data_IF_692951477449
#
_entry.id   IF_692951477449
#
_cell.length_a   1.000
_cell.length_b   1.000
_cell.length_c   1.000
_cell.angle_alpha   90.00
_cell.angle_beta   90.00
_cell.angle_gamma   90.00
#
_symmetry.space_group_name_H-M   'P 1'
#
loop_
_entity.id
_entity.type
_entity.pdbx_description
1 polymer ?
#
# COMPACT_ATOMS: atom_id res chain seq x y z
N UNK A 1 -32.54 4.87 1.26
CA UNK A 1 -31.36 3.96 1.24
C UNK A 1 -30.47 4.55 0.15
N UNK A 2 -30.69 4.53 -1.28
CA UNK A 2 -29.77 4.78 -2.20
C UNK A 2 -29.25 6.80 -1.89
N UNK A 3 -29.67 7.44 -1.85
CA UNK A 3 -29.08 8.59 -1.14
C UNK A 3 -28.31 8.86 -0.15
N UNK A 4 -28.79 7.89 1.40
CA UNK A 4 -27.72 7.76 1.96
C UNK A 4 -26.43 7.24 1.53
N UNK A 5 -26.37 6.43 0.89
CA UNK A 5 -25.21 5.57 0.13
C UNK A 5 -24.40 6.52 -0.63
N UNK A 6 -25.36 7.36 -1.34
CA UNK A 6 -24.72 8.16 -2.50
C UNK A 6 -23.93 9.85 -1.50
N UNK A 7 -24.86 10.12 -0.48
CA UNK A 7 -24.11 10.87 0.38
C UNK A 7 -23.15 10.85 1.32
N UNK A 8 -22.75 9.54 1.56
CA UNK A 8 -21.69 8.73 2.68
C UNK A 8 -20.78 8.96 1.54
N UNK A 9 -20.62 8.69 0.36
CA UNK A 9 -19.51 7.93 -1.16
C UNK A 9 -18.91 9.55 -1.31
N UNK A 10 -20.00 10.65 -1.31
CA UNK A 10 -19.69 11.71 -2.03
C UNK A 10 -19.06 13.27 -0.44
N UNK A 11 -19.62 12.59 0.16
CA UNK A 11 -18.81 13.42 1.68
C UNK A 11 -17.57 12.91 1.32
N UNK A 12 -17.15 11.36 1.63
CA UNK A 12 -15.59 11.14 1.58
C UNK A 12 -15.01 11.59 0.48
N UNK A 13 -15.06 11.26 -0.65
CA UNK A 13 -14.68 11.99 -2.16
C UNK A 13 -14.56 13.94 -1.77
N UNK A 14 -15.46 14.81 -1.68
CA UNK A 14 -15.11 15.88 -1.15
C UNK A 14 -14.20 16.02 0.32
N UNK A 15 -14.22 15.08 1.10
CA UNK A 15 -13.13 15.30 2.39
C UNK A 15 -12.00 14.82 1.80
N UNK A 16 -11.67 13.85 0.88
CA UNK A 16 -10.46 13.76 0.44
C UNK A 16 -9.87 14.90 -0.81
N UNK A 17 -10.46 15.33 -1.27
CA UNK A 17 -10.18 16.45 -2.67
C UNK A 17 -9.73 17.87 -1.28
N UNK A 18 -10.71 17.82 -0.16
CA UNK A 18 -10.13 18.52 0.15
C UNK A 18 -9.00 18.68 1.26
N UNK A 19 -8.66 17.28 1.69
CA UNK A 19 -7.49 17.22 2.04
C UNK A 19 -5.99 17.51 1.21
N UNK A 20 -6.48 16.63 -0.08
CA UNK A 20 -5.51 16.84 -1.42
C UNK A 20 -5.14 18.57 -1.42
N UNK A 21 -6.15 19.58 -1.52
CA UNK A 21 -5.83 20.41 -1.74
C UNK A 21 -5.08 21.37 -0.76
N UNK A 22 -5.38 21.09 0.85
CA UNK A 22 -4.57 21.59 1.86
C UNK A 22 -3.34 21.51 1.93
N UNK A 23 -2.93 20.09 1.43
CA UNK A 23 -1.55 19.79 1.12
C UNK A 23 -0.98 20.63 0.12
N UNK A 24 -1.50 20.36 -1.15
CA UNK A 24 -1.19 21.52 -2.05
C UNK A 24 -1.11 22.77 -2.18
N UNK A 25 -1.85 23.16 -1.18
CA UNK A 25 -1.63 24.68 -0.65
C UNK A 25 0.24 24.84 0.11
N UNK A 26 -0.05 24.06 0.94
CA UNK A 26 0.77 23.65 2.25
C UNK A 26 2.43 23.71 1.22
N UNK A 27 2.63 22.46 0.43
CA UNK A 27 3.56 22.34 -0.32
C UNK A 27 4.41 24.45 -0.82
N UNK A 28 3.04 24.45 -1.57
CA UNK A 28 3.43 25.44 -2.36
C UNK A 28 4.02 26.69 -1.58
N UNK A 29 3.58 26.52 -0.28
CA UNK A 29 3.86 27.77 0.48
C UNK A 29 5.09 27.96 1.28
N UNK A 30 5.71 26.53 1.72
CA UNK A 30 6.87 25.75 2.39
C UNK A 30 7.86 26.35 1.47
N UNK A 31 7.82 25.51 -0.06
CA UNK A 31 8.44 25.79 -1.16
C UNK A 31 8.96 26.81 -1.57
N UNK A 32 8.29 28.23 -0.69
CA UNK A 32 9.19 29.31 -1.14
C UNK A 32 9.39 29.76 0.30
N UNK A 33 9.88 29.31 0.86
CA UNK A 33 10.78 29.43 2.49
C UNK A 33 11.72 28.90 1.94
N UNK A 34 12.86 29.13 2.72
CA UNK A 34 14.24 28.32 3.19
C UNK A 34 14.18 26.90 3.10
N UNK A 35 15.00 26.41 2.11
CA UNK A 35 14.85 24.91 2.21
C UNK A 35 15.46 24.35 3.50
N UNK A 36 14.71 23.07 4.05
CA UNK A 36 15.54 22.23 4.87
C UNK A 36 15.62 20.35 4.62
N UNK A 37 16.40 20.44 5.55
CA UNK A 37 17.15 19.03 5.24
C UNK A 37 17.63 19.02 4.24
N UNK A 38 17.09 19.23 2.71
CA UNK A 38 17.61 19.10 1.38
C UNK A 38 17.86 20.17 0.41
N UNK A 39 19.46 19.88 -0.32
CA UNK A 39 19.64 21.23 -1.13
C UNK A 39 18.66 21.86 -1.82
N UNK A 40 18.81 23.02 -1.81
CA UNK A 40 18.04 23.99 -2.26
C UNK A 40 16.55 23.23 -4.03
N UNK A 41 17.88 22.49 -5.14
CA UNK A 41 17.73 21.73 -6.16
C UNK A 41 16.61 20.90 -6.06
N UNK A 42 17.04 20.42 -4.82
CA UNK A 42 16.20 19.12 -4.20
C UNK A 42 15.01 18.92 -3.51
N UNK A 43 14.77 20.22 -2.89
CA UNK A 43 13.92 20.88 -2.27
C UNK A 43 12.57 21.15 -3.17
N UNK A 44 13.22 22.00 -4.15
CA UNK A 44 12.23 21.98 -5.14
C UNK A 44 11.99 21.11 -5.97
N UNK A 45 12.43 20.17 -6.86
CA UNK A 45 12.44 19.41 -7.56
C UNK A 45 11.29 18.03 -6.43
N UNK A 46 11.31 17.60 -4.78
CA UNK A 46 10.69 17.36 -4.29
C UNK A 46 9.26 17.93 -4.23
N UNK A 47 9.05 19.30 -3.79
CA UNK A 47 7.89 20.36 -3.87
C UNK A 47 7.47 20.07 -5.48
N UNK A 48 7.54 20.03 -6.57
CA UNK A 48 7.24 19.57 -7.76
C UNK A 48 6.94 18.29 -8.04
N UNK A 49 7.30 17.29 -7.54
CA UNK A 49 7.26 16.03 -7.58
C UNK A 49 5.80 15.63 -6.47
N UNK A 50 5.91 15.99 -5.29
CA UNK A 50 4.57 16.55 -3.77
C UNK A 50 3.13 16.56 -5.10
N UNK A 51 3.34 18.04 -5.37
CA UNK A 51 1.98 18.81 -6.11
C UNK A 51 1.74 18.22 -7.47
N UNK A 52 2.58 17.46 -8.39
CA UNK A 52 2.49 16.38 -9.24
C UNK A 52 1.45 15.32 -8.80
N UNK A 53 1.73 14.52 -7.95
CA UNK A 53 1.18 13.33 -7.19
C UNK A 53 -0.16 13.72 -6.83
N UNK A 54 -0.16 15.07 -6.05
CA UNK A 54 -1.52 15.15 -5.28
C UNK A 54 -2.20 15.51 -6.61
N UNK A 55 -2.17 16.60 -7.53
CA UNK A 55 -2.85 16.16 -8.70
C UNK A 55 -3.58 15.49 -9.20
N UNK A 56 -2.33 14.17 -9.72
CA UNK A 56 -2.96 13.11 -10.28
C UNK A 56 -3.77 12.18 -9.25
N UNK A 57 -3.73 12.42 -8.32
CA UNK A 57 -4.35 11.69 -6.49
C UNK A 57 -5.97 12.76 -7.13
N UNK A 58 -6.08 14.00 -7.26
CA UNK A 58 -7.43 14.68 -7.32
C UNK A 58 -7.72 13.90 -8.43
N UNK A 59 -7.13 13.94 -9.54
CA UNK A 59 -7.72 13.61 -10.81
C UNK A 59 -8.42 12.13 -10.39
N UNK A 60 -7.75 11.17 -10.22
CA UNK A 60 -7.87 9.89 -10.10
C UNK A 60 -8.85 9.48 -9.02
N UNK A 61 -9.24 10.43 -8.09
CA UNK A 61 -10.46 10.16 -7.30
C UNK A 61 -11.72 11.00 -7.71
N UNK A 62 -12.02 11.90 -8.75
CA UNK A 62 -12.87 12.07 -9.67
C UNK A 62 -12.95 11.25 -10.88
N UNK A 63 -12.29 11.02 -11.18
CA UNK A 63 -12.27 9.65 -12.68
C UNK A 63 -13.20 8.13 -11.23
N UNK A 64 -12.39 7.82 -10.57
CA UNK A 64 -13.12 6.78 -9.77
C UNK A 64 -14.30 6.98 -8.89
N UNK A 65 -14.85 8.31 -8.79
CA UNK A 65 -15.80 9.24 -8.40
C UNK A 65 -17.41 8.77 -9.70
N UNK A 66 -16.42 8.98 -10.64
CA UNK A 66 -17.33 8.92 -11.78
C UNK A 66 -17.52 7.64 -11.91
N UNK A 67 -16.63 6.42 -12.10
CA UNK A 67 -16.79 4.54 -12.30
C UNK A 67 -17.61 4.29 -10.71
N UNK A 68 -17.52 4.79 -10.29
CA UNK A 68 -18.04 4.47 -8.60
C UNK A 68 -19.74 4.83 -9.19
N UNK A 69 -20.60 5.70 -9.65
CA UNK A 69 -21.24 6.48 -9.63
C UNK A 69 -21.87 5.45 -11.04
N UNK A 70 -21.24 5.36 -11.96
CA UNK A 70 -22.05 4.77 -13.19
C UNK A 70 -22.22 2.94 -12.95
N UNK A 71 -21.10 2.12 -11.60
CA UNK A 71 -21.43 1.14 -11.37
C UNK A 71 -23.00 0.99 -10.46
N UNK A 72 -22.78 2.36 -9.49
CA UNK A 72 -24.34 1.83 -8.92
C UNK A 72 -25.58 2.37 -9.35
N UNK A 73 -25.17 3.05 -10.45
CA UNK A 73 -26.51 3.69 -11.34
C UNK A 73 -26.89 2.44 -12.57
N UNK A 74 -26.22 2.22 -13.15
CA UNK A 74 -26.78 1.17 -14.34
C UNK A 74 -25.68 -0.01 -14.11
N UNK A 75 -24.37 0.11 -14.13
CA UNK A 75 -23.69 -1.12 -14.62
C UNK A 75 -23.51 -2.38 -13.81
N UNK A 76 -24.15 -2.43 -12.41
CA UNK A 76 -24.36 -3.33 -11.42
C UNK A 76 -25.36 -4.47 -12.21
N UNK A 77 -26.46 -3.64 -12.59
CA UNK A 77 -27.44 -4.23 -12.69
C UNK A 77 -27.51 -5.05 -14.04
N UNK A 78 -27.01 -3.98 -15.29
CA UNK A 78 -26.52 -4.48 -16.41
C UNK A 78 -26.23 -5.79 -16.12
N UNK A 79 -24.75 -5.93 -15.21
CA UNK A 79 -24.04 -7.13 -15.16
C UNK A 79 -24.44 -8.30 -14.32
N UNK A 80 -25.27 -7.91 -13.22
CA UNK A 80 -26.34 -8.85 -12.76
C UNK A 80 -27.03 -9.63 -13.47
N UNK A 81 -27.86 -8.93 -14.96
CA UNK A 81 -28.71 -9.43 -15.64
C UNK A 81 -28.18 -9.96 -16.76
N UNK A 82 -26.80 -9.92 -16.75
CA UNK A 82 -26.01 -11.12 -17.84
C UNK A 82 -25.15 -12.02 -17.41
N UNK A 83 -24.95 -12.10 -15.54
CA UNK A 83 -24.32 -13.02 -15.29
C UNK A 83 -25.18 -13.85 -14.36
N UNK A 84 -26.20 -13.40 -13.91
CA UNK A 84 -26.76 -13.97 -13.03
C UNK A 84 -28.61 -14.85 -13.57
N UNK A 85 -28.64 -15.74 -13.59
CA UNK A 85 -29.70 -16.57 -14.21
C UNK A 85 -30.22 -17.50 -12.99
N UNK A 86 -29.76 -18.30 -13.02
CA UNK A 86 -30.14 -19.46 -11.86
C UNK A 86 -29.71 -19.43 -10.27
N UNK A 87 -28.70 -18.46 -10.40
CA UNK A 87 -28.29 -18.47 -8.69
C UNK A 87 -27.63 -19.16 -8.60
N UNK A 88 -26.54 -19.82 -9.06
CA UNK A 88 -25.34 -20.41 -8.87
C UNK A 88 -24.51 -20.34 -8.84
N UNK A 89 -23.67 -21.24 -7.40
CA UNK A 89 -21.96 -20.62 -6.88
C UNK A 89 -21.37 -19.97 -8.74
N UNK A 90 -21.54 -20.96 -9.46
CA UNK A 90 -20.41 -20.62 -10.82
C UNK A 90 -20.60 -18.82 -11.18
N UNK A 91 -21.81 -19.25 -11.09
CA UNK A 91 -22.37 -17.46 -11.79
C UNK A 91 -22.23 -16.33 -10.81
N UNK A 92 -21.88 -16.52 -9.50
CA UNK A 92 -22.08 -15.75 -8.57
C UNK A 92 -20.46 -15.34 -8.53
N UNK A 93 -19.56 -16.14 -8.81
CA UNK A 93 -18.24 -16.41 -8.80
C UNK A 93 -18.28 -15.42 -10.14
N UNK A 94 -18.61 -16.01 -11.30
CA UNK A 94 -18.52 -15.22 -12.31
C UNK A 94 -18.86 -13.89 -12.47
N UNK A 95 -19.85 -13.46 -11.97
CA UNK A 95 -20.48 -11.76 -11.79
C UNK A 95 -19.35 -10.92 -10.77
N UNK A 96 -18.49 -11.85 -9.93
CA UNK A 96 -18.06 -10.79 -9.01
C UNK A 96 -16.53 -10.51 -9.90
N UNK A 97 -16.13 -11.99 -10.61
CA UNK A 97 -14.89 -11.63 -11.15
C UNK A 97 -15.25 -10.71 -12.30
N UNK A 98 -15.86 -11.12 -13.03
CA UNK A 98 -16.05 -9.82 -14.36
C UNK A 98 -16.74 -8.11 -13.66
N UNK A 99 -17.12 -7.78 -12.65
CA UNK A 99 -16.89 -6.94 -11.54
C UNK A 99 -15.35 -5.99 -11.63
N UNK A 100 -14.80 -7.51 -11.31
CA UNK A 100 -13.56 -6.47 -10.52
C UNK A 100 -12.39 -6.93 -12.06
N UNK A 101 -12.44 -7.59 -12.72
CA UNK A 101 -12.07 -7.87 -14.58
C UNK A 101 -12.16 -6.21 -15.23
N UNK A 102 -13.55 -5.45 -14.96
CA UNK A 102 -13.80 -4.67 -15.62
C UNK A 102 -13.48 -3.25 -15.10
N UNK A 103 -13.32 -3.76 -13.56
CA UNK A 103 -13.08 -2.07 -13.32
C UNK A 103 -11.34 -2.35 -12.97
N UNK A 104 -10.52 -3.62 -12.97
CA UNK A 104 -8.78 -3.39 -13.66
C UNK A 104 -8.91 -2.70 -14.86
N UNK A 105 -9.84 -3.05 -16.12
CA UNK A 105 -9.63 -2.56 -17.56
C UNK A 105 -9.58 -1.01 -17.31
N UNK A 106 -10.75 -0.87 -16.93
CA UNK A 106 -11.51 1.02 -16.24
C UNK A 106 -9.88 1.60 -15.55
N UNK A 107 -9.52 1.05 -14.79
CA UNK A 107 -8.21 2.14 -14.28
C UNK A 107 -6.71 1.72 -15.05
N UNK A 108 -6.69 0.90 -16.22
CA UNK A 108 -5.62 0.81 -17.03
C UNK A 108 -5.16 1.97 -17.58
N UNK A 109 -6.04 2.92 -18.09
CA UNK A 109 -5.79 4.23 -18.56
C UNK A 109 -5.11 5.08 -17.22
N UNK A 110 -5.32 4.83 -16.49
CA UNK A 110 -4.68 5.72 -14.95
C UNK A 110 -3.10 5.27 -14.96
N UNK A 111 -3.38 4.06 -14.80
CA UNK A 111 -2.01 3.06 -14.65
C UNK A 111 -0.92 3.40 -15.81
N UNK A 112 -1.42 3.43 -16.93
CA UNK A 112 -0.64 3.74 -18.29
C UNK A 112 0.12 5.30 -17.91
N UNK A 113 -1.03 6.23 -17.93
CA UNK A 113 -1.03 8.02 -17.72
C UNK A 113 0.12 7.71 -16.44
N UNK A 114 0.12 7.07 -15.00
CA UNK A 114 1.19 6.76 -14.33
C UNK A 114 2.67 6.41 -15.08
N UNK A 115 2.57 5.48 -15.03
CA UNK A 115 3.99 4.88 -15.50
C UNK A 115 4.66 5.58 -16.17
N UNK A 116 3.62 5.80 -17.56
CA UNK A 116 4.69 6.26 -18.50
C UNK A 116 4.70 8.11 -19.11
N UNK A 117 4.04 8.82 -18.30
CA UNK A 117 3.84 10.21 -18.36
C UNK A 117 4.13 10.54 -16.71
N UNK A 118 3.59 10.69 -15.63
CA UNK A 118 3.81 11.15 -14.58
C UNK A 118 5.08 10.98 -14.17
N UNK A 119 5.00 9.21 -13.42
CA UNK A 119 6.51 8.73 -13.00
C UNK A 119 7.26 9.31 -14.23
N UNK A 120 7.44 8.64 -15.01
CA UNK A 120 8.65 9.24 -16.22
C UNK A 120 9.31 10.68 -16.33
N UNK A 121 8.35 11.54 -15.90
CA UNK A 121 8.36 12.84 -16.43
C UNK A 121 9.19 13.38 -14.95
N UNK A 122 8.96 12.58 -13.88
CA UNK A 122 9.12 12.81 -12.15
C UNK A 122 10.67 11.88 -12.26
N UNK A 123 11.13 11.29 -13.00
CA UNK A 123 12.33 10.51 -13.46
C UNK A 123 12.22 9.21 -12.83
N UNK A 124 11.06 8.70 -11.80
CA UNK A 124 10.74 7.27 -11.19
C UNK A 124 11.05 6.07 -12.34
N UNK A 125 10.22 6.35 -13.43
CA UNK A 125 9.98 4.97 -14.36
C UNK A 125 10.54 4.84 -15.33
N UNK A 126 11.31 3.78 -15.16
CA UNK A 126 12.23 3.01 -15.94
C UNK A 126 11.40 2.09 -17.16
N UNK A 127 10.06 1.61 -16.65
CA UNK A 127 8.70 0.80 -17.16
C UNK A 127 8.88 1.47 -18.65
N UNK A 128 9.08 -0.09 -19.37
CA UNK A 128 9.26 -0.58 -21.01
C UNK A 128 7.73 -1.24 -20.64
N UNK A 129 7.27 -0.40 -22.25
CA UNK A 129 6.01 -1.33 -22.67
C UNK A 129 5.68 -2.95 -22.67
N UNK A 130 6.71 -3.67 -22.96
CA UNK A 130 6.52 -4.94 -22.72
C UNK A 130 6.91 -5.37 -21.30
N UNK A 131 7.40 -5.08 -20.19
CA UNK A 131 7.86 -4.81 -19.28
C UNK A 131 5.79 -4.59 -18.22
N UNK A 132 5.39 -3.43 -18.48
CA UNK A 132 3.89 -3.09 -18.25
C UNK A 132 3.06 -4.12 -18.72
N UNK A 133 3.16 -4.38 -19.95
CA UNK A 133 1.97 -5.61 -20.95
C UNK A 133 2.05 -6.92 -20.12
N UNK A 134 3.18 -7.09 -19.78
CA UNK A 134 3.75 -8.81 -19.38
C UNK A 134 3.09 -8.78 -17.65
N UNK A 135 3.61 -7.63 -16.64
CA UNK A 135 3.53 -7.45 -15.51
C UNK A 135 1.70 -7.38 -15.48
N UNK A 136 0.95 -6.82 -16.06
CA UNK A 136 -0.11 -6.67 -16.31
C UNK A 136 -1.12 -8.11 -16.61
N UNK A 137 -0.23 -8.77 -17.59
CA UNK A 137 -1.18 -10.02 -18.11
C UNK A 137 -0.77 -10.90 -16.74
N UNK A 138 0.24 -10.97 -15.86
CA UNK A 138 0.74 -11.55 -14.60
C UNK A 138 -0.56 -11.60 -13.76
N UNK A 139 -0.65 -9.99 -13.26
CA UNK A 139 -1.33 -9.51 -12.66
C UNK A 139 -3.01 -10.35 -12.69
N UNK A 140 -2.99 -10.02 -13.62
CA UNK A 140 -4.80 -10.66 -14.17
C UNK A 140 -4.84 -11.80 -14.07
N UNK A 141 -3.78 -12.52 -14.21
CA UNK A 141 -3.95 -14.08 -14.01
C UNK A 141 -3.94 -14.44 -13.07
N UNK A 142 -3.10 -14.05 -12.25
CA UNK A 142 -2.93 -13.73 -10.77
C UNK A 142 -4.17 -13.73 -10.17
N UNK A 143 -5.48 -12.49 -10.45
CA UNK A 143 -5.94 -12.03 -9.84
C UNK A 143 -7.74 -13.29 -10.17
N UNK A 144 -7.60 -14.15 -11.72
CA UNK A 144 -8.48 -14.96 -11.89
C UNK A 144 -8.49 -16.15 -11.18
N UNK A 145 -6.90 -16.07 -11.45
CA UNK A 145 -7.14 -17.89 -10.36
C UNK A 145 -7.23 -18.16 -8.98
N UNK A 146 -6.53 -16.93 -8.20
CA UNK A 146 -6.48 -16.99 -6.73
C UNK A 146 -8.11 -15.78 -6.19
N UNK A 147 -7.94 -14.54 -6.90
CA UNK A 147 -9.46 -14.29 -6.75
C UNK A 147 -10.92 -15.42 -7.10
N UNK A 148 -10.81 -15.71 -7.96
CA UNK A 148 -11.90 -16.55 -7.65
C UNK A 148 -11.67 -17.82 -6.94
N UNK A 149 -11.27 -18.30 -6.30
CA UNK A 149 -11.07 -19.64 -5.97
C UNK A 149 -10.84 -19.21 -4.00
N UNK A 150 -10.63 -17.49 -3.92
CA UNK A 150 -11.11 -16.88 -2.67
C UNK A 150 -12.57 -16.34 -2.47
N UNK A 151 -13.20 -16.13 -3.73
CA UNK A 151 -14.26 -15.66 -4.05
C UNK A 151 -15.38 -16.70 -3.54
N UNK A 152 -15.13 -17.81 -4.08
CA UNK A 152 -15.42 -18.94 -3.60
C UNK A 152 -15.58 -19.61 -2.45
N UNK A 153 -14.23 -19.45 -1.78
CA UNK A 153 -14.51 -19.80 0.04
C UNK A 153 -15.00 -18.82 0.49
N UNK A 154 -15.43 -17.10 -0.27
CA UNK A 154 -16.11 -16.61 0.44
C UNK A 154 -17.65 -16.75 0.60
N UNK A 155 -18.11 -17.53 -0.88
CA UNK A 155 -19.50 -17.85 -0.94
C UNK A 155 -19.86 -18.85 -0.16
N UNK A 156 -18.70 -19.85 0.40
CA UNK A 156 -19.21 -20.85 1.24
C UNK A 156 -19.69 -20.62 2.23
N UNK A 157 -18.28 -19.42 2.67
CA UNK A 157 -18.92 -19.35 4.48
C UNK A 157 -20.17 -18.37 4.19
N UNK A 158 -20.51 -18.01 3.33
CA UNK A 158 -22.01 -16.89 3.14
C UNK A 158 -23.17 -17.66 2.99
N UNK A 159 -22.99 -18.87 1.97
CA UNK A 159 -23.79 -20.11 1.67
C UNK A 159 -24.31 -21.01 2.72
N UNK A 160 -23.04 -21.09 3.64
CA UNK A 160 -23.43 -22.74 4.45
C UNK A 160 -23.17 -22.92 5.83
N UNK A 161 -22.65 -21.37 6.61
CA UNK A 161 -22.13 -20.75 7.92
C UNK A 161 -23.76 -20.24 8.80
N UNK A 162 -24.54 -20.10 8.06
CA UNK A 162 -25.47 -19.33 8.65
C UNK A 162 -25.51 -17.85 9.12
N UNK A 163 -26.01 -17.30 9.85
CA UNK A 163 -25.86 -15.64 11.02
C UNK A 163 -24.22 -15.40 10.80
N UNK A 164 -23.71 -15.91 11.32
CA UNK A 164 -22.10 -15.60 11.41
C UNK A 164 -21.29 -15.58 10.96
N UNK A 165 -21.76 -16.04 8.83
CA UNK A 165 -20.54 -16.08 7.80
C UNK A 165 -19.89 -15.16 7.99
N UNK A 166 -20.08 -14.27 8.51
CA UNK A 166 -19.31 -12.74 8.47
C UNK A 166 -17.95 -13.10 9.22
N UNK A 167 -17.90 -13.43 10.38
CA UNK A 167 -16.99 -13.85 11.35
C UNK A 167 -16.19 -14.95 10.87
N UNK A 168 -16.38 -16.04 10.22
CA UNK A 168 -15.75 -17.03 9.17
C UNK A 168 -14.96 -16.74 8.01
N UNK A 169 -15.73 -15.81 7.17
CA UNK A 169 -14.95 -14.86 6.32
C UNK A 169 -13.95 -13.85 6.62
N UNK A 170 -14.03 -13.38 8.23
CA UNK A 170 -13.28 -12.55 8.73
C UNK A 170 -11.15 -13.38 8.89
N UNK A 171 -12.19 -14.44 9.34
CA UNK A 171 -11.00 -15.74 10.02
C UNK A 171 -10.29 -16.05 8.44
N UNK A 172 -11.71 -16.58 7.53
CA UNK A 172 -10.79 -16.90 6.30
C UNK A 172 -9.43 -15.83 5.54
N UNK A 173 -10.44 -14.37 5.60
CA UNK A 173 -9.38 -13.87 5.04
C UNK A 173 -8.28 -13.16 5.65
N UNK A 174 -8.67 -12.88 6.93
CA UNK A 174 -7.06 -12.84 7.96
C UNK A 174 -5.86 -13.73 7.77
N UNK A 175 -6.42 -15.35 7.72
CA UNK A 175 -5.88 -16.58 7.69
C UNK A 175 -5.19 -16.61 5.69
N UNK A 176 -5.79 -15.75 4.88
CA UNK A 176 -4.81 -15.67 3.63
C UNK A 176 -4.27 -14.59 3.40
N UNK A 177 -4.68 -13.47 4.61
CA UNK A 177 -3.77 -12.23 4.48
C UNK A 177 -2.60 -12.62 5.11
N UNK A 178 -1.88 -13.55 5.70
CA UNK A 178 -1.05 -14.19 6.87
C UNK A 178 -0.43 -14.49 6.10
N UNK A 179 -1.43 -15.71 5.14
CA UNK A 179 -0.05 -16.74 4.35
C UNK A 179 0.58 -15.91 3.22
N UNK A 180 -0.32 -14.94 2.69
CA UNK A 180 0.44 -13.63 1.49
C UNK A 180 1.75 -13.23 1.90
N UNK A 181 1.59 -12.66 3.04
CA UNK A 181 2.77 -11.75 3.98
C UNK A 181 3.65 -12.79 3.89
N UNK A 182 3.49 -14.22 4.23
CA UNK A 182 4.33 -15.11 4.96
C UNK A 182 5.31 -15.80 3.15
N UNK A 183 5.01 -15.78 2.40
CA UNK A 183 5.03 -15.71 0.84
C UNK A 183 5.47 -14.95 0.05
N UNK A 184 4.97 -13.78 0.46
CA UNK A 184 5.82 -12.86 -0.70
C UNK A 184 6.89 -12.89 -1.12
N UNK A 185 7.68 -12.46 -0.69
CA UNK A 185 9.55 -12.53 -0.42
C UNK A 185 10.17 -13.86 -1.56
N UNK A 186 9.50 -14.72 -1.19
CA UNK A 186 9.76 -16.31 -1.66
C UNK A 186 9.09 -16.25 -3.05
N UNK A 187 7.43 -16.24 -2.87
CA UNK A 187 6.66 -16.81 -4.25
C UNK A 187 6.30 -15.64 -5.21
N UNK A 188 6.00 -14.94 -4.41
CA UNK A 188 5.44 -13.71 -4.95
C UNK A 188 6.37 -12.87 -5.93
N UNK A 189 7.27 -11.81 -5.20
CA UNK A 189 7.86 -11.06 -5.77
C UNK A 189 8.66 -11.51 -6.80
N UNK A 190 9.69 -12.66 -6.45
CA UNK A 190 9.71 -13.39 -7.99
C UNK A 190 9.11 -13.42 -9.15
N UNK A 191 8.07 -13.64 -9.15
CA UNK A 191 6.97 -13.66 -10.27
C UNK A 191 7.51 -12.28 -11.19
N UNK A 192 7.48 -11.22 -10.27
CA UNK A 192 7.82 -9.84 -11.63
C UNK A 192 9.26 -9.55 -11.52
N UNK A 193 10.20 -9.46 -10.56
CA UNK A 193 11.38 -9.22 -10.39
C UNK A 193 12.10 -10.29 -10.39
N UNK A 194 13.64 -10.35 -11.03
CA UNK A 194 14.60 -11.07 -10.41
C UNK A 194 15.36 -10.80 -9.30
N UNK A 195 15.35 -12.24 -8.56
CA UNK A 195 15.48 -12.08 -7.37
C UNK A 195 17.29 -12.80 -7.24
N UNK A 196 18.08 -12.24 -6.67
CA UNK A 196 19.65 -12.54 -6.86
C UNK A 196 20.29 -12.67 -5.59
N UNK A 197 20.77 -13.62 -5.11
CA UNK A 197 21.83 -13.40 -3.63
C UNK A 197 22.38 -12.69 -3.64
N UNK A 198 22.93 -11.53 -2.75
CA UNK A 198 23.97 -10.30 -2.09
C UNK A 198 25.18 -10.73 -2.70
N UNK A 199 26.23 -10.41 -3.84
CA UNK A 199 27.22 -11.14 -3.81
C UNK A 199 28.51 -10.72 -2.79
N UNK A 200 29.17 -11.64 -2.90
CA UNK A 200 30.20 -11.75 -0.95
C UNK A 200 31.17 -10.47 -1.70
N UNK A 201 30.95 -9.82 -0.41
CA UNK A 201 32.05 -8.37 -0.24
C UNK A 201 31.81 -7.80 1.60
N UNK A 202 32.62 -6.51 1.12
CA UNK A 202 32.79 -5.98 2.41
C UNK A 202 30.51 -5.64 2.81
N UNK A 203 29.84 -4.99 1.87
CA UNK A 203 28.21 -4.90 2.45
C UNK A 203 27.85 -6.21 2.94
N UNK A 204 28.08 -7.04 1.92
CA UNK A 204 27.28 -8.22 2.82
C UNK A 204 27.74 -8.81 3.90
N UNK A 205 29.15 -8.60 4.31
CA UNK A 205 29.64 -8.80 5.68
C UNK A 205 29.28 -8.09 6.91
N UNK A 206 29.58 -6.71 6.58
CA UNK A 206 28.63 -6.00 7.66
C UNK A 206 27.20 -6.29 7.86
N UNK A 207 26.25 -6.57 6.59
CA UNK A 207 25.08 -6.99 7.03
C UNK A 207 24.95 -8.43 7.99
N UNK A 208 25.20 -9.36 7.52
CA UNK A 208 25.72 -10.41 8.19
C UNK A 208 25.75 -10.59 9.57
N UNK A 209 27.17 -9.10 9.83
CA UNK A 209 27.33 -8.87 11.35
C UNK A 209 26.18 -8.26 11.97
N UNK A 210 25.58 -7.31 11.41
CA UNK A 210 24.54 -6.60 12.25
C UNK A 210 23.20 -7.64 12.77
N UNK A 211 23.01 -8.50 11.62
CA UNK A 211 22.00 -9.45 11.49
C UNK A 211 22.34 -9.95 12.98
N UNK A 212 23.32 -10.79 13.02
CA UNK A 212 24.02 -11.57 13.92
C UNK A 212 24.47 -10.65 15.68
N UNK A 213 24.48 -9.24 15.69
CA UNK A 213 24.36 -8.63 16.75
C UNK A 213 23.84 -8.34 17.35
N UNK A 214 22.25 -8.05 16.12
CA UNK A 214 20.86 -8.28 16.55
C UNK A 214 20.03 -9.39 17.27
N UNK A 215 20.67 -10.14 17.05
CA UNK A 215 20.16 -11.97 16.95
C UNK A 215 18.96 -12.05 15.96
N UNK A 216 19.58 -11.75 14.74
CA UNK A 216 18.26 -11.78 13.83
C UNK A 216 18.44 -13.17 12.60
N UNK A 217 17.37 -14.13 12.92
CA UNK A 217 17.85 -15.12 12.10
C UNK A 217 17.55 -14.81 10.46
N UNK A 218 18.06 -14.30 9.51
CA UNK A 218 17.96 -14.31 8.06
C UNK A 218 18.07 -15.94 7.48
N UNK A 219 17.05 -16.24 6.21
CA UNK A 219 17.84 -17.29 5.50
C UNK A 219 18.53 -16.99 4.38
N UNK A 220 19.21 -15.52 4.17
CA UNK A 220 20.22 -14.80 3.16
C UNK A 220 19.61 -13.40 3.13
N UNK A 221 20.38 -12.80 2.65
CA UNK A 221 20.72 -11.00 1.88
C UNK A 221 20.28 -11.24 0.93
N UNK A 222 19.62 -10.56 0.10
CA UNK A 222 18.92 -10.76 -1.77
C UNK A 222 19.38 -9.52 -2.06
N UNK A 223 19.47 -9.28 -3.42
CA UNK A 223 18.94 -8.02 -4.28
C UNK A 223 18.16 -8.14 -5.61
N UNK A 224 17.08 -7.32 -5.54
CA UNK A 224 16.22 -7.46 -6.80
C UNK A 224 16.11 -6.46 -8.07
N UNK A 225 16.08 -6.87 -8.86
CA UNK A 225 16.47 -5.50 -10.13
C UNK A 225 15.43 -4.80 -10.50
N UNK A 226 14.77 -3.84 -9.31
CA UNK A 226 13.85 -3.12 -9.38
C UNK A 226 13.95 -2.12 -10.34
N UNK A 227 15.08 -1.32 -10.11
CA UNK A 227 15.80 -0.37 -11.49
C UNK A 227 15.12 -0.63 -12.99
N UNK A 228 15.02 -1.69 -13.06
CA UNK A 228 13.96 -2.28 -14.52
C UNK A 228 13.02 -1.48 -14.63
N UNK A 229 11.98 -0.95 -13.68
CA UNK A 229 10.69 -0.49 -13.59
C UNK A 229 10.63 0.96 -12.40
N UNK A 230 11.27 0.98 -11.48
CA UNK A 230 11.39 2.41 -10.67
C UNK A 230 12.60 2.46 -10.03
N UNK A 231 12.91 3.74 -9.95
CA UNK A 231 14.26 4.61 -9.88
C UNK A 231 14.21 4.70 -8.01
N UNK A 232 12.86 4.39 -7.30
CA UNK A 232 13.39 4.72 -6.13
C UNK A 232 13.50 3.83 -5.28
N UNK A 233 14.70 4.50 -4.26
CA UNK A 233 15.17 3.49 -3.00
C UNK A 233 14.60 2.90 -2.53
N UNK A 234 14.81 1.46 -2.31
CA UNK A 234 14.17 0.76 -1.23
C UNK A 234 14.99 -0.37 -0.68
N UNK A 235 14.76 -0.80 0.84
CA UNK A 235 14.68 -2.08 1.21
C UNK A 235 13.96 -2.71 1.99
N UNK A 236 13.72 -4.11 2.29
CA UNK A 236 12.40 -4.37 3.37
C UNK A 236 13.53 -6.09 4.23
N UNK A 237 12.33 -6.29 5.07
CA UNK A 237 12.41 -7.52 5.48
C UNK A 237 11.43 -8.31 4.89
N UNK A 238 11.10 -9.23 4.61
CA UNK A 238 9.86 -9.91 4.29
C UNK A 238 10.08 -11.66 5.15
N UNK A 239 9.39 -12.06 5.05
CA UNK A 239 8.82 -13.75 5.37
C UNK A 239 8.54 -13.90 6.78
N UNK A 240 8.47 -14.55 6.94
CA UNK A 240 8.31 -15.15 8.89
C UNK A 240 8.90 -16.65 9.11
N UNK A 241 9.53 -16.43 10.72
CA UNK A 241 10.38 -17.59 11.09
C UNK A 241 11.69 -17.62 10.33
N UNK A 242 11.57 -19.29 9.73
CA UNK A 242 12.94 -19.88 9.04
C UNK A 242 12.79 -18.97 7.41
N UNK A 243 11.76 -18.18 6.79
CA UNK A 243 11.43 -17.62 5.72
C UNK A 243 12.35 -16.08 5.66
N UNK A 244 12.54 -15.99 6.70
CA UNK A 244 13.00 -14.12 6.85
C UNK A 244 13.62 -13.76 5.57
N UNK A 245 13.94 -12.56 5.26
CA UNK A 245 15.11 -12.12 4.31
C UNK A 245 15.12 -11.16 4.39
N UNK A 246 16.87 -10.44 3.99
CA UNK A 246 16.61 -8.89 4.06
C UNK A 246 16.76 -8.91 2.23
N UNK A 247 16.03 -7.53 1.82
CA UNK A 247 15.94 -7.78 0.37
C UNK A 247 16.30 -6.38 0.23
N UNK A 248 17.69 -5.77 -0.68
CA UNK A 248 17.59 -4.70 -1.04
C UNK A 248 17.26 -4.36 -2.60
N UNK A 249 17.26 -2.95 -3.04
CA UNK A 249 16.91 -2.81 -4.44
C UNK A 249 17.81 -2.33 -5.60
N UNK A 250 18.54 -2.42 -6.21
CA UNK A 250 19.72 -2.57 -6.88
C UNK A 250 19.75 -0.57 -6.85
N UNK A 251 19.05 -0.30 -7.14
CA UNK A 251 18.70 1.56 -6.90
C UNK A 251 19.11 2.15 -5.91
N UNK A 252 19.01 1.00 -4.39
CA UNK A 252 19.64 1.24 -2.90
C UNK A 252 20.75 1.25 -3.26
N UNK A 253 21.37 -0.12 -3.78
CA UNK A 253 23.13 -0.13 -3.49
C UNK A 253 23.50 0.75 -4.56
N UNK A 254 23.39 1.30 -5.55
CA UNK A 254 24.02 2.11 -6.28
C UNK A 254 24.08 3.63 -5.53
N UNK A 255 23.36 4.08 -4.81
CA UNK A 255 22.97 5.22 -3.92
C UNK A 255 23.72 5.53 -2.68
N UNK A 256 23.26 4.52 -2.07
CA UNK A 256 23.88 4.69 -0.74
C UNK A 256 25.50 4.15 -0.33
N UNK A 257 25.87 4.20 0.65
CA UNK A 257 26.73 3.87 1.09
C UNK A 257 26.76 2.49 1.70
N UNK A 258 28.10 1.65 2.12
CA UNK A 258 27.71 0.68 2.83
C UNK A 258 27.11 0.76 4.32
N UNK A 259 28.09 1.98 4.64
CA UNK A 259 27.06 2.93 6.22
C UNK A 259 25.83 3.00 6.63
N UNK A 260 25.81 3.93 5.16
CA UNK A 260 23.62 4.35 5.02
C UNK A 260 23.14 2.96 4.77
N UNK A 261 23.61 1.87 4.00
CA UNK A 261 22.52 0.86 4.11
C UNK A 261 22.62 -0.10 5.14
N UNK A 262 23.49 -0.28 6.20
CA UNK A 262 23.56 -0.93 7.38
C UNK A 262 22.63 -0.11 8.13
N UNK A 263 22.68 1.17 7.86
CA UNK A 263 21.46 2.31 9.13
C UNK A 263 20.65 1.88 8.58
N UNK A 264 20.01 2.38 7.58
CA UNK A 264 18.80 2.24 7.27
C UNK A 264 18.46 0.45 7.27
N UNK A 265 18.94 -0.55 7.12
CA UNK A 265 18.75 -2.20 7.80
C UNK A 265 18.48 -2.15 9.35
N UNK A 266 19.65 -1.18 10.17
CA UNK A 266 19.62 -0.72 11.20
C UNK A 266 18.06 -0.52 12.02
N UNK A 267 17.22 0.47 11.04
CA UNK A 267 16.11 0.92 11.19
C UNK A 267 15.00 -0.25 10.86
N UNK A 268 15.00 -0.84 10.00
CA UNK A 268 14.01 -2.14 9.42
C UNK A 268 14.40 -3.00 11.22
N UNK A 269 15.81 -3.30 11.44
CA UNK A 269 15.16 -4.20 12.54
C UNK A 269 15.16 -3.41 13.74
N UNK A 270 15.21 -2.17 13.90
CA UNK A 270 14.12 -1.53 15.24
C UNK A 270 12.48 -2.06 14.89
N UNK A 271 12.23 -2.56 13.66
CA UNK A 271 10.73 -2.55 13.92
C UNK A 271 10.35 -4.04 14.36
N UNK A 272 11.18 -4.93 14.11
CA UNK A 272 11.74 -6.04 14.27
C UNK A 272 11.69 -6.10 15.52
N UNK A 273 12.57 -5.67 15.89
CA UNK A 273 12.88 -5.57 17.94
C UNK A 273 11.88 -5.20 18.78
N UNK A 274 11.30 -4.29 18.05
CA UNK A 274 10.25 -3.72 18.81
C UNK A 274 8.58 -4.33 18.65
N UNK A 275 8.32 -5.63 17.85
CA UNK A 275 7.89 -6.14 17.34
C UNK A 275 6.49 -5.62 16.68
N UNK A 276 6.73 -4.42 15.83
CA UNK A 276 6.04 -3.58 15.26
C UNK A 276 4.97 -4.16 14.15
N UNK A 277 5.46 -5.05 13.63
CA UNK A 277 5.05 -6.22 12.97
C UNK A 277 3.95 -6.68 13.21
N UNK A 278 3.93 -7.63 14.69
CA UNK A 278 2.75 -7.82 15.36
C UNK A 278 1.83 -7.01 15.74
N UNK A 279 2.48 -5.55 15.98
CA UNK A 279 1.24 -5.11 16.45
C UNK A 279 0.58 -4.62 15.28
N UNK A 280 0.42 -4.06 14.28
CA UNK A 280 0.28 -3.64 13.05
C UNK A 280 -0.38 -5.06 12.87
N UNK A 281 -0.57 -6.48 12.32
CA UNK A 281 -0.95 -7.36 12.44
C UNK A 281 -2.26 -7.22 12.99
N UNK A 282 -1.96 -7.14 14.72
CA UNK A 282 -3.10 -7.21 15.57
C UNK A 282 -3.94 -5.89 15.70
N UNK A 283 -3.55 -4.76 14.89
CA UNK A 283 -4.28 -4.22 14.32
C UNK A 283 -5.19 -4.21 13.14
N UNK A 284 -4.44 -4.67 12.28
CA UNK A 284 -5.10 -5.15 10.73
C UNK A 284 -6.17 -6.60 11.29
N UNK A 285 -6.00 -6.94 11.82
CA UNK A 285 -7.12 -7.67 12.55
C UNK A 285 -8.56 -7.34 13.40
N UNK A 286 -7.97 -6.56 14.04
CA UNK A 286 -9.36 -5.73 14.53
C UNK A 286 -10.02 -5.02 13.85
N UNK A 287 -9.55 -4.07 12.84
CA UNK A 287 -10.05 -3.38 11.40
C UNK A 287 -10.74 -4.40 10.41
N UNK A 288 -9.94 -5.21 10.25
CA UNK A 288 -10.57 -6.32 9.36
C UNK A 288 -11.94 -7.32 10.14
N UNK A 289 -12.03 -7.34 10.99
CA UNK A 289 -12.98 -7.96 11.92
C UNK A 289 -14.39 -6.88 11.77
N UNK A 290 -13.74 -5.36 12.08
CA UNK A 290 -15.09 -4.20 12.00
C UNK A 290 -15.42 -4.35 10.88
N UNK A 291 -14.49 -4.03 9.74
CA UNK A 291 -15.04 -4.67 8.27
C UNK A 291 -16.41 -5.23 8.04
N UNK A 292 -15.59 -7.05 8.45
CA UNK A 292 -16.66 -8.16 8.00
C UNK A 292 -17.80 -7.83 9.13
N UNK A 293 -17.62 -7.35 10.52
CA UNK A 293 -18.50 -7.32 11.39
C UNK A 293 -19.66 -6.41 10.88
N UNK A 294 -19.31 -4.78 10.31
CA UNK A 294 -20.62 -3.84 10.06
C UNK A 294 -20.84 -4.12 8.09
N UNK A 295 -20.10 -4.96 7.49
CA UNK A 295 -21.01 -5.44 6.13
C UNK A 295 -21.70 -6.38 6.16
N UNK A 296 -21.02 -7.54 7.27
CA UNK A 296 -21.60 -8.74 7.43
C UNK A 296 -22.88 -8.44 7.97
N UNK A 297 -23.57 -6.87 8.48
CA UNK A 297 -24.95 -7.02 9.00
C UNK A 297 -25.80 -5.95 8.06
N UNK A 298 -25.05 -5.67 7.26
CA UNK A 298 -26.26 -4.29 5.72
C UNK A 298 -27.06 -5.23 5.59
N UNK A 299 -28.37 -4.35 5.84
CA UNK A 299 -29.77 -4.81 5.15
C UNK A 299 -30.31 -4.92 4.15
N UNK A 300 -30.64 -5.85 3.61
CA UNK A 300 -31.18 -5.78 2.23
C UNK A 300 -31.46 -4.27 1.11
N UNK A 301 -32.24 -3.75 2.07
CA UNK A 301 -31.77 -2.46 1.26
C UNK A 301 -31.52 -1.37 0.91
N UNK A 302 -29.75 -1.94 1.56
CA UNK A 302 -28.59 -1.50 0.84
C UNK A 302 -28.11 -2.16 -0.62
N UNK A 303 -28.57 -3.23 -0.50
CA UNK A 303 -27.84 -3.89 -1.91
C UNK A 303 -28.84 -3.63 -3.09
N UNK A 304 -30.86 -3.47 -2.43
CA UNK A 304 -31.59 -2.96 -3.73
C UNK A 304 -31.24 -1.57 -4.18
N UNK A 305 -30.63 -0.68 -3.17
CA UNK A 305 -30.22 0.61 -3.36
C UNK A 305 -29.38 0.79 -4.42
N UNK A 306 -28.36 -0.02 -4.72
CA UNK A 306 -27.54 -0.17 -5.88
C UNK A 306 -28.15 -0.88 -6.92
N UNK A 307 -28.96 -1.65 -7.01
CA UNK A 307 -29.42 -2.24 -7.59
C UNK A 307 -29.09 -3.59 -7.84
N UNK A 308 -28.59 -4.40 -6.67
CA UNK A 308 -28.49 -5.71 -6.82
C UNK A 308 -29.43 -6.51 -5.41
N UNK A 309 -29.77 -7.94 -5.79
CA UNK A 309 -30.74 -8.66 -5.16
C UNK A 309 -29.85 -9.35 -3.69
N UNK A 310 -30.27 -9.44 -2.54
CA UNK A 310 -29.61 -10.21 -1.55
C UNK A 310 -28.26 -11.25 -1.86
N UNK A 311 -27.63 -11.66 -2.27
CA UNK A 311 -26.77 -12.61 -2.41
C UNK A 311 -25.63 -12.52 -2.25
N UNK A 312 -24.82 -13.96 -2.22
CA UNK A 312 -23.14 -13.86 -2.03
C UNK A 312 -22.22 -12.76 -3.16
N UNK A 313 -22.63 -13.02 -3.95
CA UNK A 313 -22.27 -12.10 -4.75
C UNK A 313 -22.05 -10.20 -4.37
N UNK A 314 -23.13 -10.41 -4.34
CA UNK A 314 -24.04 -8.58 -4.22
C UNK A 314 -23.19 -8.26 -2.72
N UNK A 315 -23.25 -9.44 -1.57
CA UNK A 315 -22.59 -8.95 -0.51
C UNK A 315 -21.16 -8.95 -0.71
N UNK A 316 -20.57 -9.43 -1.51
CA UNK A 316 -18.67 -9.26 -1.95
C UNK A 316 -18.96 -7.67 -2.73
N UNK A 317 -19.59 -7.56 -3.96
CA UNK A 317 -19.09 -6.35 -4.59
C UNK A 317 -19.61 -5.12 -4.07
N UNK A 318 -20.61 -5.42 -2.48
CA UNK A 318 -20.95 -4.15 -1.84
C UNK A 318 -19.75 -3.86 -1.00
N UNK A 319 -19.28 -4.87 -0.28
CA UNK A 319 -18.28 -4.66 0.07
C UNK A 319 -16.50 -4.48 -0.58
N UNK A 320 -16.30 -4.56 -1.83
CA UNK A 320 -15.79 -4.18 -2.81
C UNK A 320 -15.96 -2.70 -3.02
N UNK A 321 -16.94 -1.67 -3.02
CA UNK A 321 -16.96 -1.16 -3.65
C UNK A 321 -17.36 -0.02 -2.15
N UNK A 322 -17.80 -0.12 -1.28
CA UNK A 322 -17.66 0.77 -0.20
C UNK A 322 -16.73 -0.06 1.09
N UNK A 323 -15.69 -0.73 0.89
CA UNK A 323 -14.52 -0.56 1.55
C UNK A 323 -13.52 0.25 1.66
N UNK A 324 -13.18 1.09 0.62
CA UNK A 324 -12.08 2.48 0.52
C UNK A 324 -12.85 3.73 1.64
N UNK A 325 -14.50 3.43 1.82
CA UNK A 325 -14.83 4.51 2.93
C UNK A 325 -14.19 3.89 4.51
N UNK A 326 -14.85 2.93 4.46
CA UNK A 326 -14.00 2.20 5.75
C UNK A 326 -12.64 2.44 6.24
N UNK A 327 -11.80 1.49 4.85
CA UNK A 327 -10.68 1.67 5.48
C UNK A 327 -9.38 4.14 5.83
N UNK A 328 -10.85 4.43 5.02
CA UNK A 328 -10.29 5.78 5.03
C UNK A 328 -10.70 6.51 6.49
N UNK A 329 -11.52 5.93 7.16
CA UNK A 329 -12.24 6.65 8.52
C UNK A 329 -11.66 5.60 9.77
N UNK A 330 -10.80 4.55 9.31
CA UNK A 330 -9.72 3.85 9.74
C UNK A 330 -7.65 3.85 9.75
N UNK A 331 -7.56 5.03 8.85
CA UNK A 331 -6.44 5.10 8.29
C UNK A 331 -5.41 6.58 9.10
N UNK A 332 -6.63 7.32 10.11
CA UNK A 332 -5.72 7.78 10.79
C UNK A 332 -5.19 7.50 12.44
N UNK A 333 -6.01 6.23 12.56
CA UNK A 333 -5.68 5.28 13.48
C UNK A 333 -3.92 4.64 13.14
N UNK A 334 -4.51 4.12 11.82
CA UNK A 334 -2.82 3.23 11.25
C UNK A 334 -2.22 4.31 11.54
N UNK A 335 -1.67 4.95 10.91
CA UNK A 335 -1.11 6.67 10.40
C UNK A 335 -0.42 6.73 11.38
N UNK A 336 -1.25 7.25 13.26
CA UNK A 336 -0.59 7.35 14.40
C UNK A 336 0.22 6.55 14.89
N UNK A 337 0.25 4.85 14.89
CA UNK A 337 0.57 3.79 15.58
C UNK A 337 2.05 3.69 15.01
N UNK A 338 1.97 3.84 13.37
CA UNK A 338 2.39 3.30 12.19
C UNK A 338 3.71 4.50 12.56
N UNK A 339 3.87 5.96 12.57
CA UNK A 339 4.45 7.04 12.77
C UNK A 339 5.31 6.84 14.25
N UNK A 340 4.84 6.49 15.17
CA UNK A 340 5.29 6.27 16.55
C UNK A 340 5.91 4.83 16.56
N UNK A 341 6.11 3.88 15.91
CA UNK A 341 6.73 2.66 15.38
C UNK A 341 7.95 3.55 15.09
N UNK A 342 8.04 4.59 13.99
CA UNK A 342 8.76 4.79 13.18
C UNK A 342 10.27 5.74 14.00
N UNK A 343 9.87 6.32 14.78
CA UNK A 343 10.74 6.97 15.93
C UNK A 343 11.40 6.02 16.67
N UNK A 344 10.71 4.82 16.91
CA UNK A 344 11.24 3.69 18.00
C UNK A 344 12.47 3.41 16.97
N UNK A 345 12.16 2.82 15.60
CA UNK A 345 12.72 2.02 15.10
C UNK A 345 14.54 3.04 14.52
N UNK A 346 14.04 4.69 14.29
CA UNK A 346 15.19 5.37 14.38
C UNK A 346 16.24 5.72 15.50
N UNK A 347 15.80 5.29 16.43
CA UNK A 347 16.10 5.28 17.95
C UNK A 347 17.38 4.13 18.23
N UNK A 348 16.36 3.16 17.33
CA UNK A 348 17.31 1.45 17.17
C UNK A 348 18.49 1.81 16.89
N UNK A 349 18.40 2.03 14.96
CA UNK A 349 19.26 2.55 14.11
C UNK A 349 20.60 3.14 15.06
N UNK A 350 20.02 4.57 15.19
CA UNK A 350 21.16 5.33 15.76
C UNK A 350 22.35 4.51 16.77
N UNK A 351 21.50 4.01 17.80
CA UNK A 351 22.28 3.38 18.65
C UNK A 351 22.87 1.86 18.26
N UNK A 352 22.60 0.85 17.32
CA UNK A 352 23.43 0.05 17.32
C UNK A 352 24.32 0.33 15.54
N UNK A 353 24.13 1.35 14.59
CA UNK A 353 24.17 2.06 13.52
C UNK A 353 25.62 3.15 14.21
N UNK A 354 25.36 4.17 13.57
CA UNK A 354 25.90 6.01 13.44
C UNK A 354 24.66 6.81 13.31
N UNK A 355 24.42 7.57 14.26
CA UNK A 355 23.67 9.24 14.09
C UNK A 355 23.68 9.61 12.60
N UNK A 356 25.02 9.60 12.22
CA UNK A 356 25.67 10.40 11.22
C UNK A 356 25.16 10.06 9.58
N UNK A 357 25.06 8.49 9.99
CA UNK A 357 25.12 7.64 8.46
C UNK A 357 23.49 7.27 8.70
N UNK A 358 22.57 7.44 9.63
CA UNK A 358 20.85 7.61 9.59
C UNK A 358 20.53 8.63 9.12
N UNK A 359 21.31 9.72 9.25
CA UNK A 359 20.81 11.29 8.70
C UNK A 359 21.05 11.36 7.65
N UNK A 360 22.58 10.75 7.22
CA UNK A 360 22.72 11.03 5.48
C UNK A 360 22.14 10.11 5.05
N UNK A 361 21.60 8.97 4.95
CA UNK A 361 20.69 7.83 4.41
C UNK A 361 19.36 8.34 4.32
N UNK A 362 18.69 8.88 5.52
CA UNK A 362 17.51 9.58 5.43
C UNK A 362 17.45 10.85 4.35
N UNK A 363 18.40 11.46 3.99
CA UNK A 363 18.55 12.68 4.01
C UNK A 363 18.55 12.22 1.85
N UNK A 364 19.54 11.14 1.66
CA UNK A 364 19.65 10.81 0.59
C UNK A 364 17.98 9.68 -0.07
N UNK A 365 17.67 9.33 0.94
CA UNK A 365 16.01 8.66 0.66
C UNK A 365 15.20 9.96 0.27
N UNK A 366 15.41 10.74 0.79
CA UNK A 366 14.12 12.09 0.83
C UNK A 366 14.41 12.24 -0.92
N UNK A 367 16.05 13.01 -0.84
CA UNK A 367 16.28 13.53 -2.17
C UNK A 367 16.32 12.23 -3.48
N UNK A 368 16.57 11.56 -3.25
CA UNK A 368 16.40 10.14 -4.27
C UNK A 368 14.66 9.86 -4.70
N UNK A 369 13.82 10.15 -3.95
CA UNK A 369 13.01 9.76 -3.75
C UNK A 369 11.48 10.92 -4.12
N UNK A 370 12.76 12.30 -4.00
CA UNK A 370 11.81 13.30 -4.19
C UNK A 370 10.64 13.57 -3.48
N UNK A 371 11.02 13.05 -1.95
CA UNK A 371 10.32 13.03 -0.79
C UNK A 371 9.76 14.79 -0.54
N UNK A 372 8.87 15.26 -0.31
CA UNK A 372 8.87 17.06 0.67
C UNK A 372 9.20 16.89 1.33
N UNK A 373 9.99 17.51 2.72
CA UNK A 373 10.57 17.17 3.55
C UNK A 373 9.55 17.38 4.74
N UNK A 374 8.26 18.28 4.36
CA UNK A 374 6.98 18.45 5.03
C UNK A 374 6.01 18.63 4.70
N UNK A 375 4.89 17.95 5.97
CA UNK A 375 3.44 17.61 5.74
C UNK A 375 2.57 18.52 6.29
N UNK A 376 1.41 19.02 5.97
CA UNK A 376 0.54 19.53 6.74
C UNK A 376 -0.30 18.93 7.67
N UNK A 377 -0.43 19.17 8.82
CA UNK A 377 -0.60 17.64 10.04
C UNK A 377 -1.57 17.39 9.58
N UNK A 378 -2.62 17.61 9.28
CA UNK A 378 -3.88 17.13 9.31
C UNK A 378 -3.79 15.90 8.36
N UNK A 379 -3.34 16.35 7.16
CA UNK A 379 -2.62 15.35 5.98
C UNK A 379 -1.82 14.26 6.13
N UNK A 380 -0.61 14.64 7.23
CA UNK A 380 0.27 13.97 7.46
C UNK A 380 -0.81 12.81 8.94
N UNK A 381 -2.26 13.28 9.81
CA UNK A 381 -2.17 12.72 10.55
C UNK A 381 -3.44 11.19 9.73
N UNK A 382 -3.78 11.81 8.59
CA UNK A 382 -4.58 10.95 7.75
C UNK A 382 -4.06 10.27 7.18
N UNK A 383 -2.89 10.16 5.83
CA UNK A 383 -2.01 9.48 5.38
C UNK A 383 -0.87 8.95 5.38
N UNK A 384 -0.44 9.76 6.16
CA UNK A 384 1.25 9.31 6.61
C UNK A 384 1.65 8.37 7.82
N UNK A 385 2.18 7.53 6.97
CA UNK A 385 2.28 5.97 7.79
C UNK A 385 3.97 6.50 8.67
N UNK A 386 4.46 7.44 7.94
CA UNK A 386 5.75 7.65 8.39
C UNK A 386 6.23 9.13 8.81
N UNK A 387 6.34 9.90 10.07
CA UNK A 387 6.78 10.62 10.15
C UNK A 387 7.48 11.73 9.03
N UNK A 388 7.04 12.98 8.88
CA UNK A 388 8.03 13.74 7.54
C UNK A 388 9.81 13.74 8.05
N UNK A 389 10.20 13.73 6.62
CA UNK A 389 11.45 13.48 6.44
C UNK A 389 12.48 14.83 7.84
N UNK A 390 11.78 15.72 8.08
CA UNK A 390 12.28 16.93 9.02
C UNK A 390 11.86 16.67 10.34
N UNK A 391 10.66 15.86 10.50
CA UNK A 391 10.69 15.65 11.72
C UNK A 391 11.08 14.47 12.36
N UNK A 392 11.81 13.62 11.65
CA UNK A 392 12.48 11.80 11.68
C UNK A 392 13.88 12.85 11.94
N UNK A 393 14.48 13.71 11.31
CA UNK A 393 16.05 14.24 11.49
C UNK A 393 15.95 15.02 12.85
N UNK A 394 15.08 15.83 13.01
CA UNK A 394 15.26 16.88 14.19
C UNK A 394 14.88 15.88 15.20
N UNK A 395 14.59 14.95 15.32
CA UNK A 395 13.92 13.79 16.22
C UNK A 395 15.81 13.16 16.76
N UNK A 396 16.07 12.77 15.61
CA UNK A 396 17.82 12.22 15.79
C UNK A 396 18.58 13.10 15.76
N UNK A 397 18.75 14.25 16.29
CA UNK A 397 19.22 15.26 16.10
C UNK A 397 19.39 15.83 17.81
N UNK A 398 18.07 15.82 18.55
CA UNK A 398 17.38 16.48 19.53
C UNK A 398 17.72 15.44 20.64
N UNK A 399 17.81 14.37 20.44
CA UNK A 399 18.17 13.00 21.41
C UNK A 399 19.78 12.83 21.33
N UNK A 400 19.94 13.68 22.55
CA UNK A 400 21.49 13.40 23.03
C UNK A 400 21.54 12.37 23.78
#
# INVERSE_FOLDING_TARGET
MFYTLLFIYIFYVIFKLFLANLQIGFVRAEAKKEPVVLEESEYKNAAVAAVTNLKFEIFSLVYHAVIFFAWISFGLKMLSNACLKDGTTLENIIFVMSFLLISSLLDLPLNIYESFVKDKKLGFSNMSAKIFLIDTIKSLALMLVFGSAFVWLVLLCINFLGDFWWFWAFLLSFGVALIINLIYPTLIAPIFNKMSPLEDGELKGKIEGLLTKCGFKSSGVYTIDASKRDNRLNAYFGGLGATKRVVLFDTLIKKLSTEEIVAVLGHELGHFKHKDILKMIALSAVMLFCLFFIFGNVGASAYEAIGLGQNGASIIIFLVLFSPIFSFLFSPIISHFSRKNEFGADRFSKEISNKTDMITALTKLGSENKAFPKSHWLYSFVYHSHPSLFERINELENES
#
